data_IF_233079577241
#
_entry.id   IF_233079577241
#
_cell.length_a   1.000
_cell.length_b   1.000
_cell.length_c   1.000
_cell.angle_alpha   90.00
_cell.angle_beta   90.00
_cell.angle_gamma   90.00
#
_symmetry.space_group_name_H-M   'P 1'
#
loop_
_entity.id
_entity.type
_entity.pdbx_description
1 polymer ?
#
# COMPACT_ATOMS: atom_id res chain seq x y z
N UNK A 1 10.90 -47.33 41.12
CA UNK A 1 9.72 -46.65 42.08
C UNK A 1 9.92 -45.21 42.33
N UNK A 2 11.09 -44.44 42.72
CA UNK A 2 11.38 -42.86 43.05
C UNK A 2 11.21 -42.19 41.34
N UNK A 3 11.53 -43.04 40.38
CA UNK A 3 11.71 -42.92 38.93
C UNK A 3 10.04 -42.72 37.99
N UNK A 4 9.40 -43.87 38.85
CA UNK A 4 8.19 -43.61 37.65
C UNK A 4 6.90 -42.54 38.90
N UNK A 5 7.57 -42.33 39.51
CA UNK A 5 6.91 -41.22 40.92
C UNK A 5 7.10 -39.57 40.25
N UNK A 6 8.07 -39.27 40.09
CA UNK A 6 8.99 -38.01 39.05
C UNK A 6 8.14 -38.01 37.96
N UNK A 7 7.71 -38.94 37.02
CA UNK A 7 7.35 -39.14 35.72
C UNK A 7 5.86 -38.77 35.85
N UNK A 8 4.94 -39.65 36.69
CA UNK A 8 3.88 -38.71 36.73
C UNK A 8 3.49 -37.70 37.70
N UNK A 9 4.06 -37.07 38.06
CA UNK A 9 4.52 -35.86 38.83
C UNK A 9 4.57 -34.81 37.37
N UNK A 10 4.90 -35.15 36.67
CA UNK A 10 5.49 -34.70 35.38
C UNK A 10 4.50 -34.05 34.50
N UNK A 11 3.92 -35.73 34.26
CA UNK A 11 2.53 -35.56 33.38
C UNK A 11 1.29 -35.14 34.08
N UNK A 12 1.41 -34.97 35.07
CA UNK A 12 -0.04 -34.51 36.18
C UNK A 12 0.16 -32.90 35.82
N UNK A 13 1.29 -32.49 36.06
CA UNK A 13 2.18 -30.68 35.89
C UNK A 13 1.93 -30.63 34.08
N UNK A 14 2.05 -31.35 33.19
CA UNK A 14 1.70 -30.90 31.63
C UNK A 14 0.84 -30.26 31.36
N UNK A 15 -0.30 -30.20 32.13
CA UNK A 15 -1.32 -29.59 31.24
C UNK A 15 -2.06 -28.42 31.83
N UNK A 16 -1.11 -27.62 32.12
CA UNK A 16 -1.08 -26.15 32.45
C UNK A 16 -0.20 -24.90 32.15
N UNK A 17 0.16 -25.66 31.08
CA UNK A 17 1.52 -24.02 30.47
C UNK A 17 1.71 -24.34 28.93
N UNK A 18 0.27 -24.30 27.85
CA UNK A 18 0.59 -23.86 27.06
C UNK A 18 0.64 -22.51 27.03
N UNK A 19 1.73 -21.95 27.16
CA UNK A 19 1.75 -20.74 26.92
C UNK A 19 2.04 -19.76 25.93
N UNK A 20 0.53 -19.95 24.68
CA UNK A 20 0.43 -19.14 23.48
C UNK A 20 1.49 -18.41 23.20
N UNK A 21 2.80 -18.29 23.20
CA UNK A 21 4.11 -17.54 22.09
C UNK A 21 2.99 -17.16 21.20
N UNK A 22 2.17 -16.84 20.85
CA UNK A 22 1.46 -16.06 19.74
C UNK A 22 2.83 -15.04 19.53
N UNK A 23 3.61 -15.24 18.51
CA UNK A 23 4.90 -13.87 17.76
C UNK A 23 4.19 -12.93 18.27
N UNK A 24 4.71 -11.65 18.29
CA UNK A 24 4.24 -10.42 18.60
C UNK A 24 3.56 -10.04 17.30
N UNK A 25 2.46 -10.02 17.58
CA UNK A 25 1.81 -9.54 16.44
C UNK A 25 2.46 -8.32 15.68
N UNK A 26 3.05 -7.91 14.23
CA UNK A 26 3.95 -7.04 14.24
C UNK A 26 2.93 -5.71 14.45
N UNK A 27 3.23 -4.66 15.33
CA UNK A 27 2.70 -3.50 15.48
C UNK A 27 2.53 -3.20 14.41
N UNK A 28 0.80 -3.04 13.73
CA UNK A 28 0.17 -2.36 12.96
C UNK A 28 0.30 -1.12 13.37
N UNK A 29 1.43 -0.58 13.31
CA UNK A 29 1.88 0.82 13.17
C UNK A 29 1.08 1.09 11.45
N UNK A 30 -0.11 1.70 11.78
CA UNK A 30 -1.05 2.27 10.52
C UNK A 30 0.23 2.95 10.06
N UNK A 31 1.05 2.31 8.72
CA UNK A 31 1.57 3.28 8.09
C UNK A 31 1.08 4.29 7.24
N UNK A 32 1.81 5.19 6.85
CA UNK A 32 1.12 6.45 5.71
C UNK A 32 0.09 6.39 5.53
N UNK A 33 -0.43 5.07 4.81
CA UNK A 33 -1.32 5.05 4.41
C UNK A 33 -3.16 4.44 5.41
N UNK A 34 -2.57 4.37 6.94
CA UNK A 34 -3.39 4.27 7.72
C UNK A 34 -4.51 3.25 7.81
N UNK A 35 -2.93 2.28 7.70
CA UNK A 35 -3.34 0.37 8.11
C UNK A 35 -3.36 0.00 6.20
N UNK A 36 -3.57 0.47 5.41
CA UNK A 36 -3.40 -0.17 3.79
C UNK A 36 -2.45 0.02 3.54
N UNK A 37 -1.72 -1.21 3.14
CA UNK A 37 -0.09 -1.24 2.29
C UNK A 37 -0.51 -0.88 1.36
N UNK A 38 0.65 0.55 0.47
CA UNK A 38 0.51 1.38 -0.32
C UNK A 38 0.29 0.49 -2.01
N UNK A 39 0.90 -0.63 -1.64
CA UNK A 39 0.72 -1.75 -3.14
C UNK A 39 -0.15 -2.08 -3.24
N UNK A 40 -1.63 -2.22 -2.36
CA UNK A 40 -3.05 -2.54 -2.32
C UNK A 40 -3.55 -1.28 -2.70
N UNK A 41 -2.82 -0.43 -2.44
CA UNK A 41 -3.59 1.27 -3.16
C UNK A 41 -3.36 1.02 -4.97
N UNK A 42 -2.13 1.14 -4.88
CA UNK A 42 -1.48 0.27 -6.46
C UNK A 42 -2.12 -0.12 -7.23
N UNK A 43 -2.39 -1.44 -6.85
CA UNK A 43 -3.60 -2.48 -7.37
C UNK A 43 -4.88 -1.98 -8.23
N UNK A 44 -5.41 -0.80 -6.77
CA UNK A 44 -6.72 -0.53 -7.38
C UNK A 44 -6.38 0.46 -8.44
N UNK A 45 -5.33 0.91 -9.16
CA UNK A 45 -5.05 1.88 -10.02
C UNK A 45 -4.79 0.77 -11.35
N UNK A 46 -4.94 -0.82 -11.58
CA UNK A 46 -4.88 -1.32 -12.61
C UNK A 46 -5.43 -1.09 -13.72
N UNK A 47 -6.69 -0.42 -13.50
CA UNK A 47 -7.91 -0.29 -14.61
C UNK A 47 -7.09 1.25 -15.66
N UNK A 48 -6.62 1.62 -15.21
CA UNK A 48 -5.42 2.76 -15.41
C UNK A 48 -4.19 2.02 -16.38
N UNK A 49 -3.83 1.34 -16.36
CA UNK A 49 -2.26 0.65 -17.10
C UNK A 49 -2.70 0.70 -18.60
N UNK A 50 -3.78 0.43 -19.44
CA UNK A 50 -3.87 1.46 -20.69
C UNK A 50 -3.54 2.34 -21.11
N UNK A 51 -3.86 3.42 -20.07
CA UNK A 51 -3.69 5.01 -20.51
C UNK A 51 -2.11 5.35 -19.77
N UNK A 52 -1.30 4.23 -18.81
CA UNK A 52 -0.33 4.71 -18.36
C UNK A 52 0.41 4.31 -19.40
N UNK A 53 0.51 2.92 -20.05
CA UNK A 53 1.47 2.21 -21.04
C UNK A 53 1.58 3.00 -22.33
N UNK A 54 0.15 3.84 -22.97
CA UNK A 54 0.26 4.60 -24.29
C UNK A 54 -0.43 5.97 -23.55
N UNK A 55 0.15 6.69 -24.06
CA UNK A 55 -0.24 8.34 -23.68
C UNK A 55 -1.75 8.66 -24.48
N UNK A 56 -1.39 8.23 -25.64
CA UNK A 56 -2.68 8.58 -26.65
C UNK A 56 -3.86 7.67 -26.05
N UNK A 57 -4.02 6.77 -25.11
CA UNK A 57 -4.91 5.66 -25.05
C UNK A 57 -5.81 6.23 -23.53
N UNK A 58 -6.90 6.94 -24.21
CA UNK A 58 -8.18 7.71 -23.05
C UNK A 58 -8.46 6.71 -22.09
N UNK A 59 -7.88 7.39 -20.67
CA UNK A 59 -8.37 6.97 -19.37
C UNK A 59 -9.69 6.33 -19.56
N UNK A 60 -10.53 5.02 -19.05
CA UNK A 60 -11.31 4.59 -18.86
C UNK A 60 -12.15 5.08 -17.84
N UNK A 61 -13.52 5.35 -17.80
CA UNK A 61 -14.08 5.67 -16.30
C UNK A 61 -13.78 5.27 -15.62
N UNK A 62 -13.56 4.02 -15.00
CA UNK A 62 -13.25 2.87 -14.14
C UNK A 62 -11.67 3.84 -13.67
N UNK A 63 -10.76 4.21 -14.46
CA UNK A 63 -9.58 4.64 -13.77
C UNK A 63 -9.60 5.81 -13.37
N UNK A 64 -10.29 6.70 -13.90
CA UNK A 64 -10.69 7.96 -13.16
C UNK A 64 -11.55 8.01 -11.81
N UNK A 65 -12.68 6.97 -11.59
CA UNK A 65 -12.86 6.95 -10.73
C UNK A 65 -12.17 6.47 -9.53
N UNK A 66 -10.48 5.34 -10.03
CA UNK A 66 -10.12 5.20 -8.89
C UNK A 66 -8.89 5.81 -8.70
N UNK A 67 -8.50 7.02 -9.43
CA UNK A 67 -7.58 8.19 -8.93
C UNK A 67 -8.74 9.37 -8.45
N UNK A 68 -9.48 9.09 -8.53
CA UNK A 68 -10.08 10.39 -8.05
C UNK A 68 -10.42 9.73 -6.34
N UNK A 69 -10.83 8.67 -6.75
CA UNK A 69 -10.89 7.98 -4.99
C UNK A 69 -9.65 8.26 -4.08
N UNK A 70 -8.57 7.30 -4.77
CA UNK A 70 -7.11 7.55 -4.16
C UNK A 70 -6.86 8.69 -3.63
N UNK A 71 -6.74 9.96 -4.62
CA UNK A 71 -6.27 11.04 -4.60
C UNK A 71 -6.56 11.84 -3.62
N UNK A 72 -7.95 11.59 -3.18
CA UNK A 72 -8.72 12.25 -2.63
C UNK A 72 -9.36 11.84 -1.15
N UNK A 73 -8.98 10.73 -1.07
CA UNK A 73 -9.00 9.47 0.49
C UNK A 73 -7.55 9.28 1.53
N UNK A 74 -6.61 9.79 0.65
CA UNK A 74 -5.21 9.06 1.00
C UNK A 74 -4.32 10.53 1.69
N UNK A 75 -3.88 10.41 2.83
CA UNK A 75 -2.92 11.95 2.81
C UNK A 75 -1.97 12.06 2.04
N UNK A 76 -0.96 13.10 1.48
CA UNK A 76 0.24 13.33 0.99
C UNK A 76 1.11 11.88 1.07
N UNK A 77 1.40 11.46 2.20
CA UNK A 77 2.44 10.80 3.08
C UNK A 77 1.94 9.56 2.06
N UNK A 78 1.09 9.08 2.40
CA UNK A 78 0.24 7.95 2.08
C UNK A 78 0.14 7.65 0.36
N UNK A 79 0.29 8.67 -0.52
CA UNK A 79 0.36 9.10 -1.71
C UNK A 79 1.93 8.93 -2.23
N UNK A 80 2.87 9.31 -1.04
CA UNK A 80 4.18 9.40 -1.90
C UNK A 80 4.40 7.85 -1.87
N UNK A 81 3.96 6.80 -0.63
CA UNK A 81 4.24 5.66 -0.11
C UNK A 81 3.83 4.73 -1.26
N UNK A 82 2.53 5.18 -1.94
CA UNK A 82 2.11 4.47 -3.02
C UNK A 82 2.88 4.54 -4.15
N UNK A 83 3.70 5.86 -4.38
CA UNK A 83 4.63 6.14 -5.62
C UNK A 83 5.72 5.58 -5.51
N UNK A 84 6.22 4.81 -4.34
CA UNK A 84 7.26 4.74 -4.26
C UNK A 84 7.19 3.03 -3.57
N UNK A 85 5.99 2.32 -3.53
CA UNK A 85 5.56 1.24 -3.96
C UNK A 85 6.24 -0.30 -4.72
N UNK A 86 6.90 -1.14 -4.33
CA UNK A 86 6.69 -2.30 -5.30
C UNK A 86 6.05 -2.44 -6.08
N UNK A 87 5.13 -2.02 -5.95
CA UNK A 87 3.98 -2.45 -6.91
C UNK A 87 4.41 -1.51 -8.38
N UNK A 88 4.45 -0.53 -8.11
CA UNK A 88 4.63 0.87 -9.00
C UNK A 88 5.81 0.49 -9.41
N UNK A 89 6.70 0.00 -8.75
CA UNK A 89 8.70 0.40 -9.33
C UNK A 89 8.55 -0.74 -9.98
N UNK A 90 7.53 -2.04 -9.97
CA UNK A 90 7.91 -3.20 -10.69
C UNK A 90 6.93 -3.24 -11.88
N UNK A 91 6.02 -2.43 -12.06
CA UNK A 91 4.92 -1.76 -13.14
C UNK A 91 5.59 -1.88 -13.86
N UNK A 92 7.01 -1.10 -14.30
CA UNK A 92 7.65 -0.61 -15.53
C UNK A 92 7.53 0.52 -15.86
N UNK A 93 6.07 1.01 -15.24
CA UNK A 93 5.52 2.61 -15.53
C UNK A 93 6.56 3.72 -15.12
N UNK A 94 6.67 5.00 -15.82
CA UNK A 94 7.50 5.84 -15.30
C UNK A 94 6.49 6.51 -14.60
N UNK A 95 6.66 7.53 -13.37
CA UNK A 95 6.08 8.39 -12.66
C UNK A 95 5.44 9.21 -13.64
N UNK A 96 6.41 10.03 -14.82
CA UNK A 96 5.88 11.12 -16.14
C UNK A 96 4.60 10.18 -16.75
N UNK A 97 4.25 9.24 -17.18
CA UNK A 97 2.97 8.87 -17.18
C UNK A 97 1.90 8.56 -16.70
N UNK A 98 2.36 7.99 -15.32
CA UNK A 98 0.83 8.35 -14.12
C UNK A 98 0.80 9.73 -13.67
N UNK A 99 1.83 10.27 -13.60
CA UNK A 99 0.92 12.06 -13.06
C UNK A 99 0.26 12.26 -14.51
N UNK A 100 0.60 12.30 -15.69
CA UNK A 100 -0.78 12.98 -16.63
C UNK A 100 -2.13 12.57 -16.68
N UNK A 101 -2.50 11.10 -15.69
CA UNK A 101 -3.73 10.15 -15.53
C UNK A 101 -4.71 11.65 -15.09
N UNK A 102 -4.56 12.24 -14.01
CA UNK A 102 -5.06 13.33 -13.38
C UNK A 102 -5.07 14.58 -14.30
N UNK A 103 -4.59 14.25 -15.28
CA UNK A 103 -4.69 15.55 -16.00
C UNK A 103 -5.94 15.09 -17.40
N UNK A 104 -5.90 14.09 -17.74
CA UNK A 104 -6.44 13.40 -18.73
C UNK A 104 -7.80 12.99 -18.13
N UNK A 105 -7.79 12.86 -16.58
CA UNK A 105 -9.24 12.66 -15.86
C UNK A 105 -10.00 14.00 -15.90
N UNK A 106 -9.47 15.02 -16.19
CA UNK A 106 -9.94 16.04 -15.74
C UNK A 106 -10.55 16.25 -13.70
N UNK A 107 -9.28 16.10 -13.52
CA UNK A 107 -9.67 16.13 -12.17
C UNK A 107 -9.04 17.54 -11.48
N UNK A 108 -9.99 18.25 -10.72
CA UNK A 108 -9.89 19.74 -10.36
C UNK A 108 -8.88 19.51 -8.90
N UNK A 109 -9.00 18.56 -8.08
CA UNK A 109 -7.80 18.23 -7.12
C UNK A 109 -6.97 17.51 -7.31
N UNK A 110 -6.03 18.34 -7.87
CA UNK A 110 -4.53 17.71 -7.75
C UNK A 110 -3.55 17.81 -6.73
N UNK A 111 -3.11 17.01 -6.42
CA UNK A 111 -2.10 16.93 -4.91
C UNK A 111 -0.69 17.73 -6.21
N UNK A 112 -0.27 19.15 -6.05
CA UNK A 112 0.44 19.72 -6.78
C UNK A 112 1.93 20.12 -5.70
N UNK A 113 2.76 20.00 -6.08
CA UNK A 113 4.13 20.41 -5.27
C UNK A 113 4.81 19.57 -4.00
N UNK A 114 4.01 18.41 -3.78
CA UNK A 114 4.52 17.36 -2.68
C UNK A 114 5.63 16.69 -3.16
N UNK A 115 6.35 16.79 -1.50
CA UNK A 115 7.86 16.52 -1.89
C UNK A 115 7.82 14.94 -1.40
N UNK A 116 8.20 14.13 -1.87
CA UNK A 116 8.10 12.31 -1.72
C UNK A 116 9.54 11.88 -1.73
N UNK A 117 10.30 12.39 -0.06
CA UNK A 117 11.49 12.12 -0.16
C UNK A 117 12.37 13.10 -0.87
N UNK A 118 13.55 12.70 -1.93
CA UNK A 118 14.34 13.33 -2.71
C UNK A 118 13.72 13.13 -4.68
N UNK A 119 12.33 12.75 -4.13
CA UNK A 119 11.21 12.68 -5.71
C UNK A 119 10.40 13.89 -4.95
N UNK A 120 10.34 15.22 -6.36
CA UNK A 120 9.41 15.71 -5.85
C UNK A 120 8.06 15.65 -7.19
N UNK A 121 6.93 15.19 -6.38
CA UNK A 121 5.60 15.04 -7.82
C UNK A 121 5.45 16.09 -8.66
N UNK A 122 5.71 16.27 -9.62
CA UNK A 122 6.01 17.46 -10.96
C UNK A 122 4.21 18.11 -10.50
N UNK A 123 4.64 19.24 -10.43
CA UNK A 123 3.06 20.16 -10.49
C UNK A 123 2.76 19.47 -12.17
N UNK A 124 1.42 19.68 -11.80
CA UNK A 124 0.46 19.26 -13.03
C UNK A 124 0.25 20.20 -14.29
N UNK A 125 1.40 21.53 -13.76
CA UNK A 125 1.16 22.56 -14.47
C UNK A 125 2.97 22.60 -15.50
N UNK A 126 3.44 21.80 -16.41
CA UNK A 126 3.38 22.40 -17.53
C UNK A 126 2.55 21.64 -18.57
#
# INVERSE_FOLDING_TARGET
MRSLFLLALVLLAGAAAVVLAAPPRGAAGGGECGGTRPDHLALKLAPCASAVVDPASAPSASCCAAVRDVGRRHSPDCLCALLLSDTVRHSGVSLDAVITIPKRCNLATRPIGYKCGEYTLPGLHE
#
